data_IF_826064234667
#
_entry.id   IF_826064234667
#
_cell.length_a   1.000
_cell.length_b   1.000
_cell.length_c   1.000
_cell.angle_alpha   90.00
_cell.angle_beta   90.00
_cell.angle_gamma   90.00
#
_symmetry.space_group_name_H-M   'P 1'
#
loop_
_entity.id
_entity.type
_entity.pdbx_description
1 polymer ?
#
# COMPACT_ATOMS: atom_id res chain seq x y z
N UNK A 1 5.29 -0.48 -11.70
CA UNK A 1 4.54 -1.95 -11.63
C UNK A 1 3.83 -2.08 -10.69
N UNK A 2 2.50 -2.51 -10.52
CA UNK A 2 1.56 -2.62 -9.61
C UNK A 2 0.95 -3.80 -9.94
N UNK A 3 1.30 -4.66 -10.86
CA UNK A 3 0.98 -6.18 -11.18
C UNK A 3 1.68 -7.25 -10.83
N UNK A 4 1.58 -8.02 -9.71
CA UNK A 4 2.22 -9.10 -9.40
C UNK A 4 1.46 -10.36 -9.66
N UNK A 5 1.88 -10.91 -10.36
CA UNK A 5 1.18 -12.79 -10.39
C UNK A 5 2.43 -13.22 -10.16
N UNK A 6 2.34 -14.10 -8.86
CA UNK A 6 3.46 -14.50 -8.26
C UNK A 6 3.97 -15.42 -7.50
N UNK A 7 4.66 -16.84 -7.51
CA UNK A 7 5.48 -17.21 -6.58
C UNK A 7 6.41 -16.40 -5.11
N UNK A 8 6.85 -15.01 -6.37
CA UNK A 8 7.99 -14.24 -5.46
C UNK A 8 7.44 -12.96 -6.02
N UNK A 9 8.17 -11.78 -4.84
CA UNK A 9 7.71 -10.51 -5.30
C UNK A 9 8.14 -9.82 -6.60
N UNK A 10 8.84 -10.34 -7.34
CA UNK A 10 9.21 -10.05 -8.63
C UNK A 10 8.57 -10.68 -10.05
N UNK A 11 7.43 -11.38 -9.52
CA UNK A 11 7.03 -12.17 -10.75
C UNK A 11 6.03 -11.31 -12.05
N UNK A 12 6.94 -11.04 -13.59
CA UNK A 12 6.07 -10.75 -14.32
C UNK A 12 4.61 -10.55 -14.89
N UNK A 13 3.88 -9.88 -14.72
CA UNK A 13 2.37 -10.02 -15.24
C UNK A 13 2.05 -10.81 -16.57
N UNK A 14 3.53 -10.20 -17.84
CA UNK A 14 3.40 -11.11 -18.58
C UNK A 14 3.57 -12.93 -18.44
N UNK A 15 4.05 -13.26 -17.71
CA UNK A 15 4.07 -14.88 -17.79
C UNK A 15 3.22 -14.82 -17.69
N UNK A 16 1.88 -14.57 -16.30
CA UNK A 16 0.55 -15.13 -16.30
C UNK A 16 -0.41 -15.04 -18.00
N UNK A 17 -0.19 -14.00 -18.79
CA UNK A 17 -1.14 -13.96 -19.82
C UNK A 17 -0.57 -14.52 -20.80
N UNK A 18 0.84 -14.94 -20.90
CA UNK A 18 1.08 -16.03 -22.00
C UNK A 18 0.74 -17.13 -21.46
N UNK A 19 0.73 -18.28 -20.02
CA UNK A 19 0.31 -18.77 -19.63
C UNK A 19 -1.08 -19.18 -20.18
N UNK A 20 -1.67 -18.33 -19.72
CA UNK A 20 -3.15 -18.24 -20.03
C UNK A 20 -3.61 -17.98 -21.55
N UNK A 21 -2.53 -17.48 -22.50
CA UNK A 21 -2.88 -17.47 -24.09
C UNK A 21 -2.32 -18.77 -24.17
N UNK A 22 -1.25 -19.68 -23.84
CA UNK A 22 -0.87 -20.62 -24.70
C UNK A 22 -1.62 -22.10 -23.37
N UNK A 23 -2.58 -21.50 -23.06
CA UNK A 23 -3.89 -22.80 -22.66
C UNK A 23 -3.08 -23.71 -21.55
N UNK A 24 -2.14 -22.98 -20.67
CA UNK A 24 -1.10 -23.83 -19.49
C UNK A 24 -0.96 -22.92 -18.25
N UNK A 25 -2.31 -22.53 -17.83
CA UNK A 25 -2.18 -21.61 -16.65
C UNK A 25 -2.40 -22.42 -15.30
N UNK A 26 -1.32 -21.29 -14.52
CA UNK A 26 -1.92 -22.13 -13.26
C UNK A 26 -3.17 -22.42 -12.51
N UNK A 27 -3.26 -23.26 -11.93
CA UNK A 27 -5.18 -23.08 -11.18
C UNK A 27 -5.25 -21.86 -9.95
N UNK A 28 -4.97 -21.56 -9.11
CA UNK A 28 -5.17 -20.62 -8.42
C UNK A 28 -3.63 -19.56 -8.49
N UNK A 29 -3.71 -18.24 -8.28
CA UNK A 29 -2.84 -17.02 -8.53
C UNK A 29 -3.38 -16.52 -7.12
N UNK A 30 -2.02 -16.13 -6.55
CA UNK A 30 -2.52 -14.97 -5.71
C UNK A 30 -1.92 -13.52 -6.03
N UNK A 31 -2.45 -12.97 -6.45
CA UNK A 31 -2.61 -11.35 -7.27
C UNK A 31 -3.32 -9.86 -6.33
N UNK A 32 -2.23 -9.63 -7.11
CA UNK A 32 -2.94 -7.91 -6.97
C UNK A 32 -4.26 -7.40 -7.33
N UNK A 33 -5.26 -7.17 -5.82
CA UNK A 33 -6.50 -6.93 -5.97
C UNK A 33 -6.39 -5.54 -6.90
N UNK A 34 -5.73 -5.33 -7.07
CA UNK A 34 -5.89 -3.30 -7.60
C UNK A 34 -5.85 -3.74 -9.22
N UNK A 35 -5.43 -4.70 -9.45
CA UNK A 35 -5.40 -4.90 -11.26
C UNK A 35 -6.73 -6.27 -11.74
N UNK A 36 -7.49 -6.73 -10.58
CA UNK A 36 -8.42 -8.03 -10.67
C UNK A 36 -9.36 -7.08 -11.66
N UNK A 37 -9.93 -6.20 -11.83
CA UNK A 37 -10.72 -5.73 -12.65
C UNK A 37 -10.41 -5.38 -14.20
N UNK A 38 -9.10 -4.85 -14.28
CA UNK A 38 -8.39 -4.67 -15.77
C UNK A 38 -8.52 -5.76 -16.41
N UNK A 39 -8.00 -7.38 -15.52
CA UNK A 39 -7.55 -8.40 -15.97
C UNK A 39 -9.25 -9.09 -16.38
N UNK A 40 -9.69 -9.03 -15.54
CA UNK A 40 -10.84 -9.52 -15.79
C UNK A 40 -12.21 -9.02 -17.32
N UNK A 41 -11.22 -7.98 -17.59
CA UNK A 41 -11.99 -6.96 -18.93
C UNK A 41 -11.21 -7.65 -19.85
N UNK A 42 -9.78 -8.17 -19.72
CA UNK A 42 -9.21 -8.69 -20.23
C UNK A 42 -9.80 -10.45 -21.05
N UNK A 43 -10.64 -10.61 -20.15
CA UNK A 43 -10.63 -12.26 -20.05
C UNK A 43 -9.83 -13.11 -19.45
N UNK A 44 -8.57 -12.96 -18.67
CA UNK A 44 -8.00 -13.67 -18.18
C UNK A 44 -8.34 -14.62 -17.21
N UNK A 45 -9.06 -13.72 -16.20
CA UNK A 45 -9.64 -14.63 -15.26
C UNK A 45 -11.20 -15.32 -16.01
N UNK A 46 -11.25 -16.62 -14.67
CA UNK A 46 -12.64 -17.12 -14.49
C UNK A 46 -13.75 -16.44 -13.82
N UNK A 47 -15.36 -16.20 -14.01
CA UNK A 47 -15.61 -15.79 -13.50
C UNK A 47 -16.23 -16.27 -11.99
N UNK A 48 -15.91 -15.77 -10.81
CA UNK A 48 -16.42 -16.64 -9.55
C UNK A 48 -17.93 -16.83 -9.19
N UNK A 49 -18.97 -15.98 -9.96
CA UNK A 49 -20.05 -16.17 -9.38
C UNK A 49 -21.11 -16.57 -9.16
N UNK A 50 -20.77 -17.63 -10.09
CA UNK A 50 -22.04 -18.88 -10.33
C UNK A 50 -21.18 -20.02 -9.24
N UNK A 51 -19.92 -20.19 -9.03
CA UNK A 51 -19.61 -21.15 -7.92
C UNK A 51 -19.78 -20.70 -6.37
N UNK A 52 -19.83 -19.19 -6.11
CA UNK A 52 -20.16 -18.20 -4.81
C UNK A 52 -21.89 -18.92 -5.07
N UNK A 53 -22.79 -18.41 -5.80
CA UNK A 53 -24.28 -18.51 -5.79
C UNK A 53 -24.91 -20.36 -5.67
N UNK A 54 -23.58 -21.40 -6.20
CA UNK A 54 -24.13 -22.62 -5.71
C UNK A 54 -23.48 -22.75 -4.66
N UNK A 55 -22.74 -22.43 -3.72
CA UNK A 55 -22.39 -22.81 -2.73
C UNK A 55 -23.75 -22.36 -1.56
N UNK A 56 -24.22 -20.87 -1.82
CA UNK A 56 -24.54 -20.25 -0.70
C UNK A 56 -26.00 -20.84 -0.98
N UNK A 57 -26.36 -21.84 -1.89
CA UNK A 57 -27.48 -22.26 -2.40
C UNK A 57 -27.53 -23.69 -1.90
N UNK A 58 -26.38 -24.51 -2.12
CA UNK A 58 -26.33 -26.09 -1.87
C UNK A 58 -25.38 -26.05 -0.69
N UNK A 59 -24.52 -25.56 0.07
CA UNK A 59 -23.60 -25.96 1.01
C UNK A 59 -23.99 -24.47 2.13
N UNK A 60 -25.34 -24.21 2.49
CA UNK A 60 -25.31 -22.95 3.26
C UNK A 60 -24.73 -23.06 5.01
N UNK A 61 -24.69 -24.16 5.13
CA UNK A 61 -24.05 -24.33 6.81
C UNK A 61 -23.01 -24.95 6.96
N UNK A 62 -22.10 -25.24 5.48
CA UNK A 62 -20.45 -25.95 5.12
C UNK A 62 -19.67 -24.29 5.80
N UNK A 63 -18.64 -24.83 6.51
CA UNK A 63 -18.04 -23.43 7.38
C UNK A 63 -17.03 -22.89 6.32
N UNK A 64 -17.07 -23.87 5.52
CA UNK A 64 -16.12 -22.60 4.06
C UNK A 64 -16.82 -22.11 3.05
N UNK A 65 -18.45 -21.71 3.47
CA UNK A 65 -18.78 -21.30 2.15
C UNK A 65 -18.68 -19.89 2.44
N UNK A 66 -17.94 -19.37 1.71
CA UNK A 66 -17.86 -17.50 1.70
C UNK A 66 -19.03 -16.92 1.19
N UNK A 67 -19.16 -15.61 2.22
CA UNK A 67 -20.11 -14.84 2.25
C UNK A 67 -19.76 -13.06 2.02
N UNK A 68 -20.32 -12.51 1.54
CA UNK A 68 -19.69 -11.10 0.70
C UNK A 68 -19.29 -10.36 2.26
N UNK A 69 -19.87 -10.34 3.31
CA UNK A 69 -19.98 -10.04 4.30
C UNK A 69 -19.06 -10.47 5.41
N UNK A 70 -18.23 -11.04 5.45
CA UNK A 70 -17.28 -11.99 5.74
C UNK A 70 -15.88 -10.99 5.59
N UNK A 71 -16.04 -10.13 4.42
CA UNK A 71 -14.67 -9.25 3.86
C UNK A 71 -15.25 -7.72 3.79
N UNK A 72 -14.16 -6.93 4.18
CA UNK A 72 -14.35 -5.63 4.22
C UNK A 72 -15.24 -4.90 2.59
N UNK A 73 -15.98 -4.35 2.69
CA UNK A 73 -16.93 -3.98 1.28
C UNK A 73 -16.04 -3.46 0.37
N UNK A 74 -15.14 -2.78 0.63
CA UNK A 74 -14.02 -2.37 0.04
C UNK A 74 -13.15 -3.18 -1.00
N UNK A 75 -12.97 -3.99 0.13
CA UNK A 75 -12.26 -5.35 0.11
C UNK A 75 -13.07 -6.07 -1.65
N UNK A 76 -14.45 -6.79 -1.04
CA UNK A 76 -15.22 -7.34 -1.97
C UNK A 76 -15.41 -6.73 -3.12
N UNK A 77 -15.56 -5.44 -3.37
CA UNK A 77 -16.26 -4.36 -4.22
C UNK A 77 -14.83 -4.15 -5.64
N UNK A 78 -13.73 -4.59 -5.08
CA UNK A 78 -12.80 -4.23 -5.66
C UNK A 78 -12.44 -5.96 -6.70
N UNK A 79 -13.15 -7.18 -5.98
CA UNK A 79 -12.84 -8.41 -6.52
C UNK A 79 -13.83 -8.63 -7.78
N UNK A 80 -14.69 -7.74 -7.94
CA UNK A 80 -15.89 -7.90 -8.61
C UNK A 80 -15.32 -6.94 -10.14
N UNK A 81 -15.93 -7.01 -11.38
CA UNK A 81 -16.09 -6.42 -12.71
C UNK A 81 -17.31 -6.17 -13.16
N UNK A 82 -17.97 -5.48 -13.72
CA UNK A 82 -19.52 -4.96 -13.93
C UNK A 82 -20.14 -5.98 -12.81
N UNK A 83 -20.09 -6.15 -11.84
CA UNK A 83 -20.80 -6.65 -10.68
C UNK A 83 -20.65 -8.35 -11.07
N UNK A 84 -19.70 -8.63 -11.45
CA UNK A 84 -19.72 -10.22 -11.07
C UNK A 84 -18.15 -10.47 -10.36
N UNK A 85 -18.53 -11.45 -9.87
CA UNK A 85 -17.27 -11.58 -8.87
C UNK A 85 -15.92 -12.27 -9.77
N UNK A 86 -14.55 -11.78 -10.03
CA UNK A 86 -13.42 -12.72 -10.44
C UNK A 86 -12.23 -12.74 -9.07
N UNK A 87 -12.43 -12.60 -8.02
CA UNK A 87 -11.54 -12.84 -7.17
C UNK A 87 -11.85 -13.00 -5.58
N UNK A 88 -11.06 -13.77 -5.07
CA UNK A 88 -11.90 -13.92 -3.40
C UNK A 88 -10.80 -12.75 -2.61
N UNK A 89 -11.02 -11.79 -2.10
CA UNK A 89 -10.15 -11.13 -1.17
C UNK A 89 -8.95 -12.57 -0.34
N UNK A 90 -7.60 -11.69 -0.44
CA UNK A 90 -6.86 -12.51 0.73
C UNK A 90 -6.88 -11.40 2.46
N UNK A 91 -6.10 -10.68 1.88
CA UNK A 91 -5.71 -9.77 2.69
C UNK A 91 -5.78 -8.17 2.31
N UNK A 92 -5.82 -7.54 3.33
CA UNK A 92 -5.71 -5.62 2.70
C UNK A 92 -4.64 -5.21 3.93
N UNK A 93 -3.95 -4.36 3.15
CA UNK A 93 -2.82 -3.42 3.58
C UNK A 93 -3.27 -2.07 3.47
N UNK A 94 -2.49 -1.09 4.48
CA UNK A 94 -3.09 0.39 4.69
C UNK A 94 -2.11 1.06 4.36
N UNK A 95 -1.61 2.41 3.61
CA UNK A 95 -0.65 3.52 3.46
C UNK A 95 -1.68 4.05 5.01
N UNK A 96 -0.22 4.43 5.45
CA UNK A 96 -0.22 5.72 6.75
C UNK A 96 1.19 6.40 6.56
N UNK A 97 1.27 7.70 7.28
CA UNK A 97 2.61 8.21 7.40
C UNK A 97 3.15 7.77 8.86
N UNK A 98 4.16 7.17 8.71
CA UNK A 98 5.21 7.03 9.53
C UNK A 98 6.15 7.99 9.33
N UNK A 99 6.57 8.22 10.73
CA UNK A 99 7.39 9.63 11.26
C UNK A 99 8.33 9.55 12.79
N UNK A 100 9.39 9.91 12.55
CA UNK A 100 10.36 9.91 13.58
C UNK A 100 10.07 10.60 14.59
N UNK A 101 9.61 9.94 15.54
CA UNK A 101 9.42 11.54 16.94
C UNK A 101 10.12 11.64 17.61
N UNK A 102 11.64 11.21 17.34
CA UNK A 102 12.78 11.86 17.91
C UNK A 102 13.46 12.66 16.62
N UNK A 103 13.51 12.92 15.62
CA UNK A 103 13.17 14.14 15.14
C UNK A 103 12.10 15.39 15.36
N UNK A 104 11.63 14.93 15.64
CA UNK A 104 10.10 15.76 15.73
C UNK A 104 10.44 16.19 17.04
N UNK A 105 10.78 15.74 17.71
CA UNK A 105 11.19 16.24 19.06
C UNK A 105 12.59 17.09 19.28
N UNK A 106 13.64 17.08 18.36
CA UNK A 106 14.83 17.57 18.18
C UNK A 106 13.73 18.84 17.02
N UNK A 107 13.28 19.05 16.92
CA UNK A 107 12.67 20.01 15.66
C UNK A 107 11.13 20.92 16.42
N UNK A 108 11.24 20.43 17.48
CA UNK A 108 10.42 21.06 18.08
C UNK A 108 9.39 22.54 17.97
N UNK A 109 10.17 23.53 18.41
CA UNK A 109 9.77 24.46 17.94
C UNK A 109 9.55 25.08 17.05
N UNK A 110 10.56 24.39 15.32
CA UNK A 110 10.06 24.77 14.65
C UNK A 110 8.95 24.74 14.04
N UNK A 111 8.36 23.04 14.30
CA UNK A 111 7.32 22.32 13.77
C UNK A 111 5.80 22.92 14.69
N UNK A 112 6.07 23.34 15.98
CA UNK A 112 4.82 23.72 16.55
C UNK A 112 4.51 25.60 16.12
N UNK A 113 5.62 25.91 15.56
CA UNK A 113 5.51 27.47 15.35
C UNK A 113 4.89 27.17 13.58
N UNK A 114 4.99 25.94 12.77
CA UNK A 114 4.51 25.80 11.57
C UNK A 114 2.93 25.03 11.96
N UNK A 115 2.41 24.91 13.46
CA UNK A 115 1.09 23.97 13.56
C UNK A 115 1.21 22.80 13.70
N UNK A 116 2.71 22.22 13.12
CA UNK A 116 2.35 20.85 13.61
C UNK A 116 2.46 20.49 14.80
N UNK A 117 1.23 20.51 15.58
CA UNK A 117 1.43 20.03 16.98
C UNK A 117 0.99 18.30 17.34
N UNK A 118 0.70 17.73 18.44
CA UNK A 118 0.63 16.71 18.82
C UNK A 118 -1.39 17.22 19.15
N UNK A 119 -2.29 16.10 18.58
CA UNK A 119 -3.41 16.38 18.54
C UNK A 119 -3.88 16.61 20.26
N UNK A 120 -3.19 15.97 21.27
CA UNK A 120 -3.39 15.48 22.45
C UNK A 120 -2.89 16.49 23.00
N UNK A 121 -1.71 17.07 22.99
CA UNK A 121 -1.01 17.93 24.03
C UNK A 121 -0.44 19.16 22.33
N UNK A 122 -1.04 20.34 22.26
CA UNK A 122 -0.33 21.16 21.23
C UNK A 122 0.95 21.81 21.56
N UNK A 123 1.33 21.22 22.86
CA UNK A 123 2.70 21.68 23.24
C UNK A 123 3.72 21.19 23.24
N UNK A 124 3.76 20.18 22.29
CA UNK A 124 4.64 18.83 21.86
C UNK A 124 4.67 19.14 20.40
N UNK A 125 5.64 18.74 19.74
CA UNK A 125 5.53 18.56 17.92
C UNK A 125 4.66 16.99 17.90
N UNK A 126 3.62 16.92 16.60
CA UNK A 126 3.00 16.58 16.16
C UNK A 126 3.43 15.90 14.76
N UNK A 127 2.79 15.07 14.06
CA UNK A 127 2.96 14.76 12.71
C UNK A 127 2.08 16.00 11.66
N UNK A 128 2.29 16.10 11.04
CA UNK A 128 1.94 16.94 9.59
C UNK A 128 0.44 16.44 9.74
N UNK A 129 -0.52 17.08 9.45
CA UNK A 129 -1.94 16.55 9.41
C UNK A 129 -2.78 17.30 7.82
N UNK A 130 -2.01 18.45 7.41
CA UNK A 130 -2.57 19.15 6.62
C UNK A 130 -1.33 19.53 5.47
N UNK A 131 -1.51 19.51 3.72
CA UNK A 131 -0.67 19.47 3.03
C UNK A 131 0.41 20.71 3.25
N UNK A 132 -0.28 21.85 3.90
CA UNK A 132 0.40 22.98 4.10
C UNK A 132 1.42 22.49 5.17
N UNK A 133 1.22 22.31 6.38
CA UNK A 133 1.80 21.46 7.32
C UNK A 133 2.67 20.71 6.61
N UNK A 134 2.66 19.51 6.09
CA UNK A 134 3.59 18.83 5.24
C UNK A 134 4.81 19.39 4.49
N UNK A 135 4.46 20.69 4.14
CA UNK A 135 5.43 21.19 3.17
C UNK A 135 6.34 21.30 3.90
N UNK A 136 5.81 22.77 5.14
CA UNK A 136 6.47 23.22 6.10
C UNK A 136 7.39 22.18 6.92
N UNK A 137 6.73 21.21 7.75
CA UNK A 137 7.86 19.64 8.13
C UNK A 137 9.09 19.35 7.04
N UNK A 138 8.52 19.21 5.79
CA UNK A 138 9.21 18.47 4.46
C UNK A 138 10.41 19.53 4.98
N UNK A 139 10.59 21.10 5.06
CA UNK A 139 11.91 22.09 4.94
C UNK A 139 12.26 21.61 6.09
N UNK A 140 11.54 21.65 7.21
CA UNK A 140 12.45 21.91 8.53
C UNK A 140 13.27 20.85 9.34
N UNK A 141 12.62 19.22 8.34
CA UNK A 141 13.64 18.43 8.56
C UNK A 141 14.05 17.97 7.62
N UNK A 142 13.96 18.61 6.66
CA UNK A 142 15.39 18.18 5.61
C UNK A 142 16.50 19.41 5.54
N UNK A 143 18.05 18.39 5.71
CA UNK A 143 19.13 18.84 6.23
C UNK A 143 20.00 18.58 4.73
N UNK A 144 21.05 19.54 4.79
CA UNK A 144 21.65 19.60 3.81
C UNK A 144 23.06 19.72 4.54
N UNK A 145 24.60 19.34 4.21
CA UNK A 145 25.54 19.35 4.62
C UNK A 145 26.46 20.33 3.97
N UNK A 146 27.88 20.74 4.19
CA UNK A 146 28.30 22.01 3.81
C UNK A 146 28.40 22.23 2.71
N UNK A 147 28.31 21.51 2.26
CA UNK A 147 28.77 21.28 0.29
C UNK A 147 27.09 21.13 -0.35
N UNK A 148 26.26 21.90 -0.24
CA UNK A 148 24.61 21.66 -0.27
C UNK A 148 24.16 19.80 -0.68
N UNK A 149 24.54 18.79 -0.15
CA UNK A 149 24.11 18.05 -0.53
C UNK A 149 23.61 17.22 0.23
N UNK A 150 22.17 16.44 0.12
CA UNK A 150 21.54 15.79 1.21
C UNK A 150 21.74 14.86 1.96
N UNK A 151 22.10 15.40 3.59
CA UNK A 151 22.22 14.31 4.29
C UNK A 151 21.02 14.04 4.99
N UNK A 152 19.88 14.87 5.02
CA UNK A 152 18.87 13.96 5.29
C UNK A 152 17.47 14.49 4.73
N UNK A 153 16.49 13.38 4.74
CA UNK A 153 15.23 13.73 3.57
C UNK A 153 14.30 14.15 4.86
N UNK A 154 13.58 15.40 4.96
CA UNK A 154 12.23 15.75 5.82
C UNK A 154 10.75 14.35 5.41
N UNK A 155 10.34 14.31 4.20
CA UNK A 155 9.37 13.10 3.48
C UNK A 155 9.79 13.28 1.95
N UNK A 156 9.55 12.40 1.68
CA UNK A 156 9.44 11.52 0.02
C UNK A 156 8.72 10.88 -0.10
N UNK A 157 7.33 11.73 -1.26
CA UNK A 157 6.05 11.72 -2.20
C UNK A 157 5.83 10.31 -2.84
N UNK A 158 6.87 9.62 -2.84
CA UNK A 158 6.69 8.58 -4.42
C UNK A 158 7.50 7.18 -3.92
N UNK A 159 7.14 5.90 -4.50
CA UNK A 159 7.92 4.87 -4.20
C UNK A 159 7.93 4.51 -5.94
N UNK A 160 9.13 3.88 -5.97
CA UNK A 160 9.94 2.41 -5.05
C UNK A 160 10.23 2.88 -4.10
N UNK A 161 11.27 4.35 -4.06
CA UNK A 161 12.78 4.00 -3.59
C UNK A 161 12.39 4.53 -2.02
N UNK A 162 11.57 5.41 -1.45
CA UNK A 162 11.46 5.30 -0.07
C UNK A 162 9.82 5.58 0.68
N UNK A 163 9.14 4.55 0.67
CA UNK A 163 7.65 4.27 1.10
C UNK A 163 6.88 3.43 0.11
N UNK A 164 5.55 3.58 0.53
CA UNK A 164 4.51 3.03 -0.68
C UNK A 164 3.38 4.23 -0.80
N UNK A 165 4.41 5.51 -1.12
CA UNK A 165 2.51 6.64 -1.95
C UNK A 165 2.64 6.37 -3.11
N UNK A 166 1.89 6.71 -4.30
CA UNK A 166 1.82 7.16 -5.80
C UNK A 166 1.25 8.31 -5.56
N UNK A 167 0.60 9.14 -6.88
CA UNK A 167 -0.20 10.03 -6.62
C UNK A 167 -1.37 9.27 -6.36
N UNK A 168 -1.83 8.50 -6.65
CA UNK A 168 -3.41 8.08 -6.53
C UNK A 168 -4.05 8.46 -4.76
N UNK A 169 -3.06 8.34 -4.02
CA UNK A 169 -3.15 8.92 -2.39
C UNK A 169 -3.27 10.61 -2.44
N UNK A 170 -2.51 11.35 -3.17
CA UNK A 170 -2.42 12.81 -3.09
C UNK A 170 -3.75 12.94 -3.80
N UNK A 171 -4.06 12.39 -4.98
CA UNK A 171 -5.42 12.52 -6.40
C UNK A 171 -6.22 12.31 -4.74
N UNK A 172 -6.79 11.48 -4.11
CA UNK A 172 -8.00 11.16 -3.26
C UNK A 172 -7.98 12.31 -2.17
N UNK A 173 -6.60 12.16 -1.65
CA UNK A 173 -6.85 13.22 -0.87
C UNK A 173 -7.39 14.41 -1.16
N UNK A 174 -7.10 15.18 -2.36
CA UNK A 174 -7.82 16.41 -3.06
C UNK A 174 -9.36 16.00 -3.40
N UNK A 175 -10.07 14.59 -2.64
CA UNK A 175 -11.05 14.87 -3.48
C UNK A 175 -11.31 14.63 -4.62
N UNK A 176 -9.87 13.83 -5.54
CA UNK A 176 -10.48 13.34 -7.38
C UNK A 176 -10.54 11.95 -7.02
N UNK A 177 -10.60 11.69 -8.48
CA UNK A 177 -11.41 10.15 -8.78
C UNK A 177 -9.84 9.98 -10.16
N UNK A 178 -9.36 8.93 -10.30
CA UNK A 178 -8.95 8.33 -11.78
C UNK A 178 -9.62 8.06 -12.94
N UNK A 179 -11.06 7.58 -12.52
CA UNK A 179 -11.88 7.19 -13.55
C UNK A 179 -13.30 7.97 -12.66
N UNK A 180 -13.83 7.85 -13.98
CA UNK A 180 -15.56 8.25 -13.74
C UNK A 180 -16.55 6.98 -13.46
N UNK A 181 -17.57 7.34 -12.82
CA UNK A 181 -18.31 6.49 -12.29
C UNK A 181 -18.84 5.01 -12.98
N UNK A 182 -18.73 5.41 -14.12
CA UNK A 182 -19.40 4.85 -15.34
C UNK A 182 -17.96 3.79 -15.43
N UNK A 183 -16.75 3.84 -15.14
CA UNK A 183 -15.29 3.07 -15.27
C UNK A 183 -14.78 3.46 -16.95
N UNK A 184 -15.52 4.13 -17.64
CA UNK A 184 -15.44 4.40 -18.86
C UNK A 184 -14.20 5.34 -19.30
N UNK A 185 -14.01 6.79 -18.53
CA UNK A 185 -13.33 7.93 -18.71
C UNK A 185 -12.25 7.73 -17.64
N UNK A 186 -10.93 7.79 -18.39
CA UNK A 186 -9.69 7.91 -17.58
C UNK A 186 -9.95 9.46 -17.20
N UNK A 187 -9.94 10.05 -16.19
CA UNK A 187 -9.51 11.45 -15.84
C UNK A 187 -8.61 11.83 -15.06
N UNK A 188 -7.65 11.01 -15.23
CA UNK A 188 -5.87 11.15 -15.01
C UNK A 188 -5.91 12.96 -14.83
N UNK A 189 -6.46 13.62 -15.77
CA UNK A 189 -5.74 15.05 -16.26
C UNK A 189 -6.89 15.81 -15.56
N UNK A 190 -7.78 15.67 -14.52
CA UNK A 190 -8.37 16.75 -13.74
C UNK A 190 -8.19 17.87 -12.93
N UNK A 191 -8.26 19.14 -12.54
CA UNK A 191 -7.31 19.64 -11.87
C UNK A 191 -6.63 19.44 -10.59
N UNK A 192 -7.81 18.58 -9.83
CA UNK A 192 -7.49 17.92 -8.57
C UNK A 192 -6.19 16.82 -8.44
N UNK A 193 -6.20 16.35 -9.40
CA UNK A 193 -5.04 15.60 -9.78
C UNK A 193 -3.67 16.05 -10.33
N UNK A 194 -4.05 17.67 -11.25
CA UNK A 194 -3.24 18.38 -11.57
C UNK A 194 -2.48 18.46 -10.65
N UNK A 195 -3.22 19.04 -9.10
CA UNK A 195 -3.04 19.95 -8.38
C UNK A 195 -1.66 18.92 -7.49
N UNK A 196 -2.65 18.11 -7.13
CA UNK A 196 -1.71 16.94 -6.35
C UNK A 196 -0.32 16.62 -6.73
N UNK A 197 -0.50 16.27 -7.88
CA UNK A 197 1.32 15.94 -8.70
C UNK A 197 1.74 17.21 -8.66
N UNK A 198 1.25 18.28 -8.61
CA UNK A 198 2.25 20.27 -8.18
C UNK A 198 2.80 20.01 -6.72
N UNK A 199 1.63 19.68 -6.39
CA UNK A 199 2.23 19.47 -4.64
C UNK A 199 3.35 18.40 -4.51
N UNK A 200 3.04 16.90 -4.92
CA UNK A 200 4.07 15.96 -5.25
C UNK A 200 5.97 16.81 -5.65
N UNK A 201 5.55 17.70 -6.84
CA UNK A 201 6.92 18.44 -7.37
C UNK A 201 7.53 19.43 -6.85
N UNK A 202 6.62 20.27 -5.74
CA UNK A 202 6.94 21.23 -4.95
C UNK A 202 7.77 20.45 -3.89
N UNK A 203 7.24 19.44 -3.31
CA UNK A 203 7.97 18.61 -2.06
C UNK A 203 9.50 18.13 -2.83
N UNK A 204 9.44 17.83 -4.30
CA UNK A 204 11.41 17.84 -4.73
C UNK A 204 11.76 18.58 -4.51
N UNK A 205 11.26 20.23 -5.15
CA UNK A 205 12.31 21.67 -4.90
C UNK A 205 12.52 21.99 -4.05
N UNK A 206 11.44 21.95 -2.33
CA UNK A 206 11.69 22.05 -1.14
C UNK A 206 13.08 21.66 -0.89
N UNK A 207 13.31 20.16 -1.80
CA UNK A 207 14.86 19.55 -0.98
C UNK A 207 15.81 19.68 -1.96
N UNK A 208 15.72 20.87 -2.91
CA UNK A 208 17.16 21.02 -3.49
C UNK A 208 16.50 20.23 -4.82
N UNK A 209 15.50 20.23 -5.31
CA UNK A 209 15.32 19.34 -6.70
C UNK A 209 15.41 18.22 -6.81
N UNK A 210 14.81 17.10 -7.94
CA UNK A 210 14.56 15.54 -8.17
C UNK A 210 16.03 15.22 -8.31
N UNK A 211 17.25 15.92 -9.24
CA UNK A 211 18.10 15.52 -8.90
C UNK A 211 19.06 15.15 -7.68
N UNK A 212 18.71 15.79 -6.75
CA UNK A 212 19.69 16.06 -5.43
C UNK A 212 18.75 14.93 -4.94
N UNK A 213 17.77 14.85 -4.74
CA UNK A 213 16.89 13.62 -4.19
C UNK A 213 17.00 12.39 -4.76
N UNK A 214 17.29 12.14 -5.77
CA UNK A 214 18.14 11.47 -6.80
C UNK A 214 19.50 10.49 -6.75
N UNK A 215 20.22 11.86 -6.26
CA UNK A 215 21.74 11.42 -5.95
C UNK A 215 21.49 10.80 -4.29
N UNK A 216 20.97 11.48 -3.30
CA UNK A 216 20.70 11.11 -2.09
C UNK A 216 20.35 9.39 -2.29
N UNK A 217 18.97 9.16 -2.76
CA UNK A 217 18.58 7.94 -2.55
C UNK A 217 19.43 6.92 -3.48
N UNK A 218 20.08 7.21 -4.23
CA UNK A 218 21.01 6.26 -4.62
C UNK A 218 21.95 5.83 -3.66
N UNK A 219 22.71 6.48 -3.00
CA UNK A 219 23.95 7.31 -2.01
C UNK A 219 23.00 6.09 -0.71
N UNK A 220 22.15 6.39 -0.46
CA UNK A 220 21.22 5.98 0.94
C UNK A 220 20.43 4.27 1.01
N UNK A 221 20.43 3.89 -0.61
CA UNK A 221 19.59 2.84 -0.81
C UNK A 221 20.91 1.62 -0.73
N UNK A 222 22.47 2.07 -0.81
CA UNK A 222 23.77 1.32 -0.63
C UNK A 222 24.14 0.97 0.69
N UNK A 223 23.21 1.25 1.59
CA UNK A 223 23.38 1.40 3.32
C UNK A 223 22.83 -0.22 3.64
N UNK A 224 23.16 -0.90 4.76
CA UNK A 224 22.79 -2.33 5.49
C UNK A 224 21.34 -1.92 5.95
N UNK A 225 20.79 -1.24 6.08
CA UNK A 225 19.12 -0.28 6.73
C UNK A 225 18.76 0.76 5.87
N UNK A 226 17.58 0.52 5.91
CA UNK A 226 16.25 1.22 5.01
C UNK A 226 16.69 2.80 5.52
N UNK A 227 17.09 3.66 4.66
CA UNK A 227 16.92 5.23 5.38
C UNK A 227 16.15 5.90 6.66
N UNK A 228 15.09 5.43 6.66
CA UNK A 228 14.12 5.84 7.50
C UNK A 228 14.11 4.89 9.03
N UNK A 229 14.71 3.41 8.95
CA UNK A 229 15.76 3.12 10.14
C UNK A 229 16.99 3.63 10.38
N UNK A 230 17.74 4.59 9.55
CA UNK A 230 19.09 4.88 9.39
C UNK A 230 18.56 6.57 10.62
N UNK A 231 17.60 7.15 10.44
CA UNK A 231 17.34 8.39 10.37
C UNK A 231 17.96 9.67 9.07
N UNK A 232 17.99 8.84 7.97
CA UNK A 232 17.95 9.79 6.76
C UNK A 232 16.52 10.15 6.25
N UNK A 233 15.60 9.28 6.75
CA UNK A 233 14.47 9.66 5.99
C UNK A 233 13.49 10.09 7.35
N UNK A 234 13.26 11.69 7.66
CA UNK A 234 12.23 11.84 9.07
C UNK A 234 10.66 11.06 9.23
N UNK A 235 10.20 11.32 7.46
CA UNK A 235 8.49 10.49 7.52
C UNK A 235 8.76 10.35 5.93
N UNK A 236 7.45 9.07 5.92
CA UNK A 236 7.24 8.79 5.17
C UNK A 236 5.68 7.89 4.92
N UNK A 237 5.06 7.81 3.57
CA UNK A 237 3.74 7.09 3.63
C UNK A 237 4.39 5.73 2.92
N UNK A 238 3.88 4.69 4.00
CA UNK A 238 4.34 3.23 4.39
C UNK A 238 3.73 2.59 4.39
N UNK A 239 3.18 1.41 4.02
CA UNK A 239 2.66 0.00 4.29
C UNK A 239 2.49 -0.45 5.91
N UNK A 240 1.85 -1.28 6.49
CA UNK A 240 1.64 -1.88 7.66
C UNK A 240 2.55 -2.75 8.20
N UNK A 241 2.90 -3.30 6.61
CA UNK A 241 3.92 -4.96 6.48
C UNK A 241 5.22 -4.16 7.21
N UNK A 242 5.75 -2.30 7.08
CA UNK A 242 6.82 -1.88 7.55
C UNK A 242 6.80 -1.97 9.01
N UNK A 243 6.11 -2.11 9.91
CA UNK A 243 5.87 -2.06 11.31
C UNK A 243 6.86 -3.39 11.40
N UNK A 244 6.69 -3.99 10.67
CA UNK A 244 8.01 -5.89 11.08
C UNK A 244 9.16 -5.41 10.64
N UNK A 245 9.85 -4.55 9.91
CA UNK A 245 10.82 -4.18 9.92
C UNK A 245 11.26 -3.12 11.27
N UNK A 246 10.97 -2.51 11.20
CA UNK A 246 11.08 -1.61 12.90
C UNK A 246 10.83 -2.46 13.88
N UNK A 247 10.34 -3.46 13.99
CA UNK A 247 10.25 -4.27 15.45
C UNK A 247 11.44 -5.30 15.16
N UNK A 248 12.39 -5.30 13.79
CA UNK A 248 13.18 -6.18 13.88
C UNK A 248 14.99 -5.61 14.10
N UNK A 249 14.88 -4.71 13.10
CA UNK A 249 15.90 -3.53 12.91
C UNK A 249 16.50 -2.66 13.29
N UNK A 250 15.00 -1.94 14.26
CA UNK A 250 15.10 -0.52 15.10
C UNK A 250 14.46 -0.89 16.14
N UNK A 251 13.92 -1.49 17.22
CA UNK A 251 12.98 -1.89 18.29
C UNK A 251 12.71 -0.88 19.47
N UNK A 252 13.87 0.12 18.96
CA UNK A 252 14.34 1.53 20.32
C UNK A 252 13.96 2.72 19.31
N UNK A 253 13.52 2.50 18.57
CA UNK A 253 13.05 3.42 17.02
C UNK A 253 11.47 3.91 17.77
N UNK A 254 11.59 5.25 18.04
CA UNK A 254 10.24 6.14 18.90
C UNK A 254 9.89 6.31 17.36
N UNK A 255 9.02 5.64 16.62
CA UNK A 255 7.89 5.89 15.63
C UNK A 255 6.54 6.40 16.09
N UNK A 256 6.13 7.20 15.19
CA UNK A 256 4.80 7.39 15.38
C UNK A 256 3.97 6.91 13.78
N UNK A 257 2.67 7.16 13.84
CA UNK A 257 2.18 6.72 12.79
C UNK A 257 0.71 7.73 12.43
N UNK A 258 -0.13 7.83 11.61
CA UNK A 258 -1.09 8.44 11.31
C UNK A 258 -1.46 8.49 9.99
N UNK A 259 -3.12 8.97 9.52
CA UNK A 259 -3.25 9.12 8.05
C UNK A 259 -2.39 10.00 7.55
N UNK A 260 -2.66 9.81 6.16
CA UNK A 260 -1.71 10.65 5.42
C UNK A 260 -2.53 12.08 5.46
N UNK A 261 -1.33 13.17 5.54
CA UNK A 261 -1.67 14.25 5.68
C UNK A 261 -2.58 14.95 4.21
N UNK A 262 -3.88 16.09 3.95
CA UNK A 262 -4.86 15.98 3.30
C UNK A 262 -4.62 17.76 3.17
N UNK A 263 -4.93 18.18 1.98
CA UNK A 263 -5.53 19.97 1.82
C UNK A 263 -6.17 20.13 3.02
N UNK A 264 -5.86 21.38 3.53
CA UNK A 264 -6.87 22.05 4.38
C UNK A 264 -8.32 22.09 4.42
N UNK A 265 -8.79 21.89 5.23
CA UNK A 265 -10.59 21.15 5.30
C UNK A 265 -11.02 19.31 4.64
N UNK A 266 -9.96 19.21 4.16
CA UNK A 266 -10.18 17.83 3.10
C UNK A 266 -9.94 16.53 4.11
N UNK A 267 -10.93 15.56 3.96
CA UNK A 267 -10.97 14.30 4.84
C UNK A 267 -9.36 13.97 4.87
N UNK A 268 -8.73 13.13 5.72
CA UNK A 268 -7.48 12.20 5.95
C UNK A 268 -7.84 10.94 5.79
N UNK A 269 -7.18 10.23 4.51
CA UNK A 269 -7.70 8.90 4.26
C UNK A 269 -6.63 8.08 4.18
N UNK A 270 -6.86 6.87 4.28
CA UNK A 270 -5.55 5.70 4.18
C UNK A 270 -6.11 4.81 2.94
N UNK A 271 -4.89 4.22 2.43
CA UNK A 271 -5.41 3.68 0.96
C UNK A 271 -5.44 1.59 1.51
N UNK A 272 -6.36 0.85 1.33
CA UNK A 272 -6.59 -0.54 1.33
C UNK A 272 -6.19 -0.68 0.05
N UNK A 273 -5.32 -1.47 0.02
CA UNK A 273 -4.92 -2.19 -1.09
C UNK A 273 -4.86 -4.26 -0.71
N UNK A 274 -3.89 -4.97 -1.19
CA UNK A 274 -3.93 -6.27 -1.02
C UNK A 274 -4.36 -6.52 -1.76
N UNK A 275 -3.83 -8.29 -1.61
CA UNK A 275 -3.81 -9.23 -2.62
C UNK A 275 -5.37 -10.06 -2.56
N UNK A 276 -5.57 -10.97 -3.56
CA UNK A 276 -6.82 -11.94 -3.65
C UNK A 276 -6.52 -12.78 -4.53
N UNK A 277 -7.04 -14.12 -4.03
CA UNK A 277 -7.13 -15.54 -5.21
C UNK A 277 -7.71 -15.37 -6.23
N UNK A 278 -6.93 -15.75 -7.63
CA UNK A 278 -7.93 -15.64 -8.91
C UNK A 278 -7.68 -16.78 -9.66
N UNK A 279 -8.57 -17.41 -10.34
CA UNK A 279 -8.77 -18.39 -11.36
C UNK A 279 -8.79 -18.13 -12.67
N UNK A 280 -7.60 -18.33 -13.31
CA UNK A 280 -7.15 -18.29 -14.45
C UNK A 280 -8.24 -18.85 -15.60
N UNK A 281 -8.44 -18.01 -16.35
CA UNK A 281 -9.49 -18.98 -17.86
C UNK A 281 -8.40 -19.49 -18.12
N UNK A 282 -8.92 -20.88 -18.53
CA UNK A 282 -7.88 -22.29 -19.12
C UNK A 282 -7.35 -23.10 -18.06
N UNK A 283 -7.81 -22.60 -16.75
CA UNK A 283 -7.46 -23.89 -15.52
C UNK A 283 -8.26 -25.10 -15.98
N UNK A 284 -7.49 -26.01 -15.76
CA UNK A 284 -7.97 -27.20 -16.28
C UNK A 284 -8.62 -28.08 -14.44
N UNK A 285 -8.57 -27.36 -13.61
CA UNK A 285 -9.63 -27.97 -12.27
C UNK A 285 -9.83 -26.85 -11.71
N UNK A 286 -11.28 -26.59 -12.11
CA UNK A 286 -11.74 -24.82 -11.73
C UNK A 286 -12.89 -25.29 -10.71
N UNK A 287 -13.18 -26.38 -10.18
CA UNK A 287 -13.82 -26.95 -9.04
C UNK A 287 -12.55 -27.21 -8.04
N UNK A 288 -11.95 -27.83 -8.18
CA UNK A 288 -11.02 -27.83 -7.28
C UNK A 288 -10.16 -26.41 -6.94
N UNK A 289 -10.15 -25.68 -7.77
CA UNK A 289 -9.43 -24.77 -7.17
C UNK A 289 -10.43 -23.25 -6.76
N UNK A 290 -11.73 -23.63 -6.96
CA UNK A 290 -12.65 -22.66 -5.92
C UNK A 290 -12.47 -23.59 -4.74
N UNK A 291 -12.04 -25.03 -4.42
CA UNK A 291 -12.53 -25.28 -3.17
C UNK A 291 -11.27 -25.13 -2.76
N UNK A 292 -10.46 -24.45 -3.01
CA UNK A 292 -9.00 -24.44 -2.85
C UNK A 292 -8.80 -23.30 -2.38
N UNK A 293 -9.37 -22.26 -2.83
CA UNK A 293 -9.77 -20.61 -2.78
C UNK A 293 -10.49 -20.71 -1.53
N UNK A 294 -11.77 -21.41 -1.25
CA UNK A 294 -12.51 -21.15 0.17
C UNK A 294 -11.96 -21.79 1.16
N UNK A 295 -10.70 -22.58 1.07
CA UNK A 295 -10.15 -23.23 2.05
C UNK A 295 -9.00 -22.35 2.46
N UNK A 296 -8.31 -21.60 2.01
CA UNK A 296 -7.19 -20.86 1.67
C UNK A 296 -7.55 -19.13 2.38
N UNK A 297 -9.28 -18.63 2.02
CA UNK A 297 -9.97 -17.75 2.53
C UNK A 297 -10.75 -17.92 4.35
N UNK A 298 -10.68 -19.22 4.47
CA UNK A 298 -11.13 -19.79 5.81
C UNK A 298 -10.07 -18.83 6.94
N UNK A 299 -10.70 -18.85 8.28
CA UNK A 299 -10.04 -18.74 9.36
C UNK A 299 -9.03 -20.03 9.55
N UNK A 300 -9.46 -21.85 9.36
CA UNK A 300 -8.31 -22.12 9.48
C UNK A 300 -6.91 -22.29 8.76
N UNK A 301 -6.90 -21.50 7.46
CA UNK A 301 -6.20 -21.24 6.64
C UNK A 301 -5.29 -20.40 7.23
N UNK A 302 -6.24 -19.35 7.69
CA UNK A 302 -5.29 -17.62 7.88
C UNK A 302 -4.52 -18.49 9.62
N UNK A 303 -5.09 -19.25 10.33
CA UNK A 303 -4.31 -19.67 11.93
C UNK A 303 -3.40 -20.33 11.67
N UNK A 304 -2.78 -21.21 10.38
CA UNK A 304 -2.14 -22.03 9.97
C UNK A 304 -0.99 -21.42 9.22
N UNK A 305 -1.42 -20.04 8.71
CA UNK A 305 -0.29 -19.24 8.23
C UNK A 305 0.46 -18.55 9.11
N UNK A 306 -0.46 -18.06 10.25
CA UNK A 306 -0.09 -17.14 11.21
C UNK A 306 1.21 -18.04 12.36
N UNK A 307 0.73 -19.33 12.42
CA UNK A 307 1.52 -20.06 13.45
C UNK A 307 2.91 -20.30 12.80
N UNK A 308 2.90 -20.82 11.09
CA UNK A 308 4.03 -20.91 10.06
C UNK A 308 4.39 -19.55 10.30
N UNK A 309 3.70 -18.83 9.95
CA UNK A 309 4.79 -16.96 9.95
C UNK A 309 5.61 -16.96 11.92
N UNK A 310 4.84 -16.99 12.53
CA UNK A 310 5.60 -17.03 13.78
C UNK A 310 6.56 -18.39 13.85
N UNK A 311 6.60 -19.23 13.74
CA UNK A 311 7.37 -20.05 13.63
C UNK A 311 8.64 -19.94 13.00
N UNK A 312 8.57 -19.63 11.75
CA UNK A 312 9.49 -18.77 10.74
C UNK A 312 10.08 -17.62 11.13
N UNK A 313 9.73 -16.72 11.27
CA UNK A 313 9.83 -15.47 12.09
C UNK A 313 11.15 -15.54 13.71
N UNK A 314 10.30 -16.21 14.42
CA UNK A 314 11.33 -16.59 15.41
C UNK A 314 12.70 -17.76 15.54
N UNK A 315 12.61 -18.86 13.95
CA UNK A 315 13.46 -19.54 13.72
C UNK A 315 14.49 -18.76 13.29
N UNK A 316 14.47 -17.36 12.62
CA UNK A 316 15.22 -16.39 11.99
C UNK A 316 15.57 -15.29 13.17
N UNK A 317 15.32 -15.30 14.41
CA UNK A 317 15.26 -14.67 15.74
C UNK A 317 14.58 -13.01 15.16
N UNK A 318 13.81 -12.77 14.78
CA UNK A 318 13.06 -12.01 14.37
C UNK A 318 11.56 -11.95 15.18
N UNK A 319 11.02 -10.56 15.81
CA UNK A 319 9.51 -10.68 16.30
C UNK A 319 8.76 -11.00 15.24
N UNK A 320 7.64 -11.81 15.80
CA UNK A 320 6.32 -12.03 14.81
C UNK A 320 5.64 -11.06 15.60
N UNK A 321 4.85 -10.22 14.57
CA UNK A 321 3.93 -8.99 15.35
C UNK A 321 2.81 -9.16 14.57
#
# INVERSE_FOLDING_TARGET
MGQSATLDRQGDPQRLMCAVAGGDPPDVVWFDRFAVGEWASRGVFLPLQEYLDADLRERPDDPFTLRPEQFFDACWAESQYQGTLYAIPENTDNRALFYNQDLLDKHASELIAAGCVDPDDPTKPGPPRTWDQLRAATKILTAFDAKGNLVRIGFLPHSPNFGNSWLYIYGWLNGAQFMSDDGKTCTLNEPRIVEALAFMTELYDIMGGAEKVIAFQTSAMGGDLDPFLSDKVAMKIDGDFYLTEIANRRRDMRVGVTLAPAPEGKQRLGWCGGFAYVIPRGCKHPREAWEFIKFLASQRAFEIRADAGKQLSNAQGNVYI
#
